data_IF_501423039778
#
_entry.id   IF_501423039778
#
_cell.length_a   1.000
_cell.length_b   1.000
_cell.length_c   1.000
_cell.angle_alpha   90.00
_cell.angle_beta   90.00
_cell.angle_gamma   90.00
#
_symmetry.space_group_name_H-M   'P 1'
#
loop_
_entity.id
_entity.type
_entity.pdbx_description
1 polymer ?
#
# COMPACT_ATOMS: atom_id res chain seq x y z
N UNK A 1 -23.04 5.30 12.00
CA UNK A 1 -22.59 4.57 10.95
C UNK A 1 -22.24 3.22 10.59
N UNK A 2 -22.92 2.73 9.84
CA UNK A 2 -23.14 1.55 9.36
C UNK A 2 -21.74 0.82 8.79
N UNK A 3 -20.91 -0.33 9.26
CA UNK A 3 -20.12 -0.84 8.86
C UNK A 3 -19.14 -0.97 7.45
N UNK A 4 -19.87 -0.76 6.77
CA UNK A 4 -19.83 -0.29 5.15
C UNK A 4 -19.47 0.95 5.49
N UNK A 5 -19.86 1.69 5.47
CA UNK A 5 -19.35 3.40 5.56
C UNK A 5 -18.39 3.83 6.63
N UNK A 6 -18.19 2.83 7.37
CA UNK A 6 -16.73 3.20 7.88
C UNK A 6 -15.56 3.19 6.90
N UNK A 7 -15.59 1.70 6.58
CA UNK A 7 -14.29 1.04 5.51
C UNK A 7 -14.42 1.96 4.76
N UNK A 8 -15.52 2.35 3.68
CA UNK A 8 -15.18 3.08 3.12
C UNK A 8 -14.39 4.45 3.36
N UNK A 9 -15.07 5.19 3.96
CA UNK A 9 -13.83 6.37 5.14
C UNK A 9 -13.16 5.92 5.12
N UNK A 10 -12.12 5.13 5.74
CA UNK A 10 -10.97 4.95 6.24
C UNK A 10 -9.91 4.20 4.47
N UNK A 11 -10.89 3.83 3.43
CA UNK A 11 -9.93 3.41 2.30
C UNK A 11 -10.17 5.05 1.60
N UNK A 12 -10.76 6.04 1.79
CA UNK A 12 -10.16 6.94 1.31
C UNK A 12 -9.99 7.58 1.68
N UNK A 13 -9.27 8.28 2.93
CA UNK A 13 -8.69 8.75 3.43
C UNK A 13 -7.22 7.87 3.79
N UNK A 14 -6.97 6.64 3.09
CA UNK A 14 -5.42 6.22 2.80
C UNK A 14 -5.01 6.30 1.38
N UNK A 15 -6.11 6.30 0.51
CA UNK A 15 -6.40 7.50 -0.88
C UNK A 15 -5.84 8.44 -1.21
N UNK A 16 -6.30 9.17 0.13
CA UNK A 16 -6.23 10.87 -0.04
C UNK A 16 -4.55 10.83 0.77
N UNK A 17 -4.05 9.73 1.84
CA UNK A 17 -3.05 10.30 2.15
C UNK A 17 -1.88 9.54 1.45
N UNK A 18 -1.86 8.59 0.68
CA UNK A 18 -1.55 7.94 -0.39
C UNK A 18 -1.12 8.98 -1.56
N UNK A 19 -2.39 9.66 -2.01
CA UNK A 19 -2.14 10.80 -2.93
C UNK A 19 -1.50 12.11 -2.28
N UNK A 20 -1.77 12.71 -0.63
CA UNK A 20 -0.91 13.40 -0.52
C UNK A 20 0.42 13.43 -0.25
N UNK A 21 1.15 12.25 -0.09
CA UNK A 21 2.49 11.74 -0.45
C UNK A 21 3.20 11.53 -1.89
N UNK A 22 2.25 11.56 -2.21
CA UNK A 22 2.51 11.25 -3.88
C UNK A 22 3.49 12.49 -4.70
N UNK A 23 2.29 13.84 -4.19
CA UNK A 23 2.41 15.11 -4.49
C UNK A 23 3.97 15.81 -3.88
N UNK A 24 4.01 15.29 -2.42
CA UNK A 24 5.01 15.83 -1.83
C UNK A 24 6.12 15.31 -2.00
N UNK A 25 6.19 14.09 -2.84
CA UNK A 25 7.40 13.50 -2.91
C UNK A 25 8.05 13.44 -4.61
N UNK A 26 7.02 14.56 -5.28
CA UNK A 26 7.48 14.46 -6.96
C UNK A 26 8.04 15.85 -7.02
N UNK A 27 8.58 16.53 -6.47
CA UNK A 27 9.46 17.50 -6.57
C UNK A 27 11.20 16.76 -6.37
N UNK A 28 11.12 15.74 -5.49
CA UNK A 28 12.55 15.00 -5.35
C UNK A 28 12.83 13.64 -6.22
N UNK A 29 11.97 13.38 -7.41
CA UNK A 29 11.34 12.77 -8.27
C UNK A 29 12.00 12.92 -9.60
N UNK A 30 12.05 14.08 -9.92
CA UNK A 30 12.60 14.58 -11.37
C UNK A 30 13.10 13.97 -11.93
N UNK A 31 14.51 13.28 -11.25
CA UNK A 31 15.32 13.03 -11.90
C UNK A 31 15.61 11.95 -11.82
N UNK A 32 14.76 10.71 -11.57
CA UNK A 32 14.56 9.43 -11.68
C UNK A 32 14.13 9.23 -13.15
N UNK A 33 14.52 8.03 -14.02
CA UNK A 33 13.64 7.45 -15.19
C UNK A 33 13.18 6.45 -14.98
N UNK A 34 12.39 5.90 -13.50
CA UNK A 34 11.09 5.92 -13.10
C UNK A 34 10.19 6.25 -12.45
N UNK A 35 9.30 6.98 -13.50
CA UNK A 35 8.42 7.83 -13.38
C UNK A 35 7.47 7.23 -11.70
N UNK A 36 7.50 8.46 -10.59
CA UNK A 36 7.15 7.93 -9.48
C UNK A 36 5.64 7.63 -9.23
N UNK A 37 4.89 8.37 -10.25
CA UNK A 37 3.66 7.77 -10.78
C UNK A 37 3.01 6.86 -11.55
N UNK A 38 4.42 6.53 -11.63
CA UNK A 38 3.84 5.16 -12.18
C UNK A 38 4.23 3.88 -10.65
N UNK A 39 5.54 4.38 -9.92
CA UNK A 39 5.64 3.60 -8.57
C UNK A 39 3.68 3.57 -8.24
N UNK A 40 3.83 5.25 -7.61
CA UNK A 40 2.34 4.98 -7.12
C UNK A 40 0.91 4.31 -7.73
N UNK A 41 1.24 4.79 -8.97
CA UNK A 41 -0.03 4.30 -9.64
C UNK A 41 -0.02 2.47 -9.21
N UNK A 42 1.02 1.96 -9.71
CA UNK A 42 1.35 0.48 -9.01
C UNK A 42 0.85 0.15 -8.11
N UNK A 43 1.66 0.67 -7.05
CA UNK A 43 0.92 0.09 -5.71
C UNK A 43 -0.24 0.69 -5.37
N UNK A 44 -1.10 1.88 -6.09
CA UNK A 44 -2.40 1.91 -5.53
C UNK A 44 -3.38 0.68 -6.31
N UNK A 45 -2.96 0.51 -7.86
CA UNK A 45 -3.60 -0.38 -7.94
C UNK A 45 -3.55 -1.99 -7.55
N UNK A 46 -2.14 -2.32 -7.35
CA UNK A 46 -2.44 -2.73 -6.38
C UNK A 46 -3.13 -3.34 -4.90
N UNK A 47 -3.22 -2.35 -4.07
CA UNK A 47 -4.19 -1.95 -3.18
C UNK A 47 -5.31 -2.67 -3.57
N UNK A 48 -5.96 -1.77 -4.78
CA UNK A 48 -7.35 -1.82 -4.99
C UNK A 48 -7.59 -3.77 -5.81
N UNK A 49 -6.69 -4.21 -6.21
CA UNK A 49 -6.91 -5.59 -6.75
C UNK A 49 -6.93 -6.05 -5.37
N UNK A 50 -5.96 -6.20 -4.39
CA UNK A 50 -6.39 -6.59 -3.16
C UNK A 50 -7.22 -6.49 -2.48
N UNK A 51 -7.94 -5.41 -2.57
CA UNK A 51 -9.01 -5.22 -2.01
C UNK A 51 -10.78 -6.08 -2.59
N UNK A 52 -10.61 -5.54 -4.28
CA UNK A 52 -11.32 -6.58 -4.78
C UNK A 52 -11.28 -8.19 -4.49
N UNK A 53 -9.97 -8.44 -4.64
CA UNK A 53 -9.78 -9.92 -4.32
C UNK A 53 -9.96 -10.48 -2.62
N UNK A 54 -10.18 -9.11 -1.87
CA UNK A 54 -10.44 -10.02 -0.61
C UNK A 54 -12.41 -9.48 -0.48
N UNK A 55 -13.31 -8.36 -1.16
CA UNK A 55 -14.40 -8.82 -1.34
C UNK A 55 -15.08 -10.12 -1.56
N UNK A 56 -14.08 -10.06 -2.98
CA UNK A 56 -14.54 -11.26 -3.28
C UNK A 56 -14.47 -12.71 -2.57
N UNK A 57 -13.14 -13.09 -1.66
CA UNK A 57 -13.01 -13.66 -1.42
C UNK A 57 -13.83 -13.79 0.12
N UNK A 58 -14.51 -12.73 0.52
CA UNK A 58 -15.35 -12.45 1.93
C UNK A 58 -16.61 -13.18 1.13
N UNK A 59 -16.93 -12.68 0.30
CA UNK A 59 -18.78 -13.00 -0.25
C UNK A 59 -18.54 -14.97 -0.48
N UNK A 60 -17.44 -15.57 -0.23
CA UNK A 60 -17.81 -16.94 -0.76
C UNK A 60 -16.93 -17.45 0.66
N UNK A 61 -16.20 -17.51 1.53
CA UNK A 61 -15.00 -17.65 2.54
C UNK A 61 -14.84 -16.71 3.57
N UNK A 62 -15.76 -16.08 4.23
CA UNK A 62 -15.25 -15.23 5.19
C UNK A 62 -14.19 -15.18 5.79
N UNK A 63 -13.96 -16.18 6.05
CA UNK A 63 -12.93 -16.80 7.41
C UNK A 63 -11.45 -16.79 6.34
N UNK A 64 -11.29 -17.55 5.31
CA UNK A 64 -10.44 -17.50 4.61
C UNK A 64 -10.26 -15.38 4.09
N UNK A 65 -10.69 -14.57 4.03
CA UNK A 65 -10.17 -13.10 3.57
C UNK A 65 -9.62 -12.39 4.43
N UNK A 66 -9.10 -12.85 5.80
CA UNK A 66 -8.53 -12.24 6.77
C UNK A 66 -6.60 -13.35 6.27
N UNK A 67 -6.31 -14.06 5.87
CA UNK A 67 -5.38 -15.19 4.90
C UNK A 67 -4.56 -13.87 3.52
N UNK A 68 -6.31 -13.65 2.59
CA UNK A 68 -5.99 -12.59 1.59
C UNK A 68 -5.08 -11.07 1.89
N UNK A 69 -5.30 -10.80 2.96
CA UNK A 69 -4.87 -9.31 3.65
C UNK A 69 -3.06 -9.99 3.96
N UNK A 70 -3.44 -10.68 4.96
CA UNK A 70 -1.84 -11.25 5.36
C UNK A 70 -1.00 -11.48 4.03
N UNK A 71 -1.14 -12.31 3.17
CA UNK A 71 -0.30 -12.83 2.13
C UNK A 71 -0.03 -11.01 1.13
N UNK A 72 -1.40 -10.48 1.02
CA UNK A 72 -1.07 -9.10 0.18
C UNK A 72 0.04 -8.12 0.90
N UNK A 73 0.13 -8.40 2.40
CA UNK A 73 0.76 -7.53 2.49
C UNK A 73 2.27 -8.23 2.82
N UNK A 74 2.68 -9.63 2.90
CA UNK A 74 4.34 -10.04 2.45
C UNK A 74 4.35 -9.65 0.96
N UNK A 75 3.93 -10.03 0.33
CA UNK A 75 4.48 -9.55 -1.05
C UNK A 75 4.97 -7.93 -1.40
N UNK A 76 3.98 -7.60 -0.65
CA UNK A 76 4.36 -5.80 -0.91
C UNK A 76 5.28 -5.54 -0.27
N UNK A 77 5.74 -6.58 1.10
CA UNK A 77 7.33 -6.21 1.65
C UNK A 77 7.98 -6.45 0.63
N UNK A 78 8.08 -7.56 0.47
CA UNK A 78 8.75 -8.17 -0.38
C UNK A 78 9.47 -7.59 -2.04
N UNK A 79 8.39 -6.85 -2.54
CA UNK A 79 8.12 -5.85 -3.77
C UNK A 79 9.01 -4.60 -3.53
N UNK A 80 8.49 -3.79 -1.89
CA UNK A 80 8.74 -2.64 -1.77
C UNK A 80 10.69 -2.71 -1.37
N UNK A 81 11.00 -3.87 -0.48
CA UNK A 81 12.61 -4.44 -0.27
C UNK A 81 13.22 -4.78 -1.24
N UNK A 82 12.79 -5.47 -2.17
CA UNK A 82 13.41 -5.32 -3.44
C UNK A 82 13.84 -4.37 -4.40
N UNK A 83 12.83 -2.85 -4.21
CA UNK A 83 13.10 -2.15 -5.12
C UNK A 83 13.81 -1.61 -4.35
N UNK A 84 13.62 -1.06 -3.52
CA UNK A 84 14.93 -0.57 -2.45
C UNK A 84 16.08 -1.38 -2.58
N UNK A 85 16.46 -2.07 -2.44
CA UNK A 85 17.86 -2.76 -2.88
C UNK A 85 18.20 -2.59 -4.52
N UNK A 86 16.99 -2.48 -5.21
CA UNK A 86 17.60 -2.15 -6.65
C UNK A 86 18.31 -1.14 -6.80
N UNK A 87 17.10 0.28 -6.50
CA UNK A 87 17.58 1.55 -6.27
C UNK A 87 19.19 1.95 -5.18
N UNK A 88 19.30 1.05 -4.27
CA UNK A 88 20.54 1.33 -3.60
C UNK A 88 21.58 0.64 -4.47
N UNK A 89 21.44 -0.67 -5.25
CA UNK A 89 22.44 -1.26 -6.18
C UNK A 89 22.96 -0.04 -6.96
N UNK A 90 22.12 0.39 -7.76
CA UNK A 90 22.20 0.76 -9.41
C UNK A 90 22.45 3.00 -9.31
N UNK A 91 21.85 3.48 -7.79
CA UNK A 91 21.62 4.83 -7.45
C UNK A 91 22.58 5.03 -6.81
N UNK A 92 23.26 4.15 -5.65
CA UNK A 92 23.51 4.90 -4.48
C UNK A 92 22.55 4.72 -3.10
N UNK A 93 23.24 5.99 -2.19
CA UNK A 93 22.92 5.84 -0.71
C UNK A 93 22.36 7.36 -0.35
N UNK A 94 22.88 8.30 -1.14
CA UNK A 94 23.13 9.32 -0.64
C UNK A 94 22.11 10.85 -1.02
N UNK A 95 21.49 9.95 -2.11
CA UNK A 95 20.56 10.92 -2.93
C UNK A 95 19.25 10.18 -2.66
N UNK A 96 19.03 9.13 -1.74
CA UNK A 96 17.86 8.23 -2.10
C UNK A 96 17.19 7.75 -0.63
N UNK A 97 17.77 8.52 0.36
CA UNK A 97 17.68 8.07 1.57
C UNK A 97 16.36 8.89 1.96
N UNK A 98 15.71 10.12 1.65
CA UNK A 98 14.00 10.37 1.95
C UNK A 98 13.33 9.96 0.68
N UNK A 99 13.88 8.91 -0.42
CA UNK A 99 12.46 8.33 -1.36
C UNK A 99 12.71 6.65 -0.54
N UNK A 100 13.56 6.73 0.01
CA UNK A 100 13.14 5.49 0.81
C UNK A 100 12.41 5.43 1.98
N UNK A 101 12.71 6.65 2.62
CA UNK A 101 12.31 7.05 4.17
C UNK A 101 10.61 7.02 3.33
N UNK A 102 10.43 7.86 2.31
CA UNK A 102 8.79 7.99 1.92
C UNK A 102 8.26 6.92 1.22
N UNK A 103 9.05 5.98 0.68
CA UNK A 103 8.46 4.66 0.93
C UNK A 103 8.46 3.81 1.48
N UNK A 104 8.77 3.72 2.11
CA UNK A 104 8.82 2.83 3.63
C UNK A 104 7.73 3.49 4.31
N UNK A 105 7.26 4.67 4.59
CA UNK A 105 6.67 5.54 5.11
C UNK A 105 5.09 5.00 4.42
N UNK A 106 5.04 5.46 3.39
CA UNK A 106 3.71 5.22 2.72
C UNK A 106 3.39 3.17 2.43
N UNK A 107 4.58 2.82 2.69
CA UNK A 107 4.20 1.43 3.35
C UNK A 107 3.74 1.06 4.32
N UNK A 108 4.12 1.77 4.92
CA UNK A 108 3.39 1.58 6.57
C UNK A 108 2.38 2.05 7.01
N UNK A 109 1.74 3.10 6.42
CA UNK A 109 0.02 3.51 6.10
C UNK A 109 -0.58 2.21 5.88
N UNK A 110 -0.23 1.70 4.22
CA UNK A 110 -0.81 0.48 3.87
C UNK A 110 -0.64 -0.44 4.64
N UNK A 111 0.17 -1.31 5.26
CA UNK A 111 0.34 -2.11 6.42
C UNK A 111 -0.81 -1.73 7.74
N UNK A 112 -0.89 -0.85 7.94
CA UNK A 112 -1.09 -0.43 9.46
C UNK A 112 -2.93 -0.94 8.93
N UNK A 113 -3.48 0.02 7.69
CA UNK A 113 -4.64 -0.25 7.17
C UNK A 113 -5.03 -1.31 6.82
N UNK A 114 -4.07 -2.53 6.21
CA UNK A 114 -4.53 -4.26 5.79
C UNK A 114 -4.48 -4.72 7.29
N UNK A 115 -3.88 -4.32 7.99
CA UNK A 115 -4.25 -5.21 9.21
C UNK A 115 -4.94 -4.87 10.22
N UNK A 116 -5.43 -3.30 10.55
CA UNK A 116 -6.83 -3.11 10.68
C UNK A 116 -8.60 -3.15 10.05
N UNK A 117 -7.99 -3.37 8.90
CA UNK A 117 -9.09 -4.28 8.13
C UNK A 117 -9.22 -5.47 8.02
N UNK A 118 -8.05 -6.27 7.85
CA UNK A 118 -8.53 -7.70 9.10
C UNK A 118 -8.87 -8.07 10.02
N UNK A 119 -8.45 -6.99 11.34
CA UNK A 119 -8.98 -7.46 12.08
C UNK A 119 -10.85 -6.66 12.33
N UNK A 120 -10.56 -5.98 11.58
CA UNK A 120 -12.33 -5.45 11.50
C UNK A 120 -13.10 -6.60 10.89
N UNK A 121 -12.53 -7.36 9.91
CA UNK A 121 -13.01 -8.05 9.24
C UNK A 121 -13.23 -9.33 10.01
N UNK A 122 -12.45 -9.50 11.08
CA UNK A 122 -12.68 -11.06 11.55
C UNK A 122 -13.87 -10.47 12.74
N UNK A 123 -14.08 -9.14 13.57
CA UNK A 123 -14.75 -8.67 14.28
C UNK A 123 -16.00 -8.95 14.28
N UNK A 124 -16.25 -8.92 12.40
CA UNK A 124 -17.66 -9.09 12.00
C UNK A 124 -18.25 -10.66 11.73
N UNK A 125 -17.26 -11.56 12.27
CA UNK A 125 -17.68 -12.85 11.63
C UNK A 125 -18.08 -13.69 13.18
#
# INVERSE_FOLDING_TARGET
MEPAKRITLLNLAAALTAYAFHYALRPHLQDFPLHPDMLFGFMLAMQLLLWVAVILVRRRHPAKAGFVFLGGGIVKIILVGSLVLYLQKHYGYRGHLWFVADLVGMYFIFLVFEIWSAVYLVRDI
#
